data_IF_429663922996
#
_entry.id   IF_429663922996
#
_cell.length_a   1.000
_cell.length_b   1.000
_cell.length_c   1.000
_cell.angle_alpha   90.00
_cell.angle_beta   90.00
_cell.angle_gamma   90.00
#
_symmetry.space_group_name_H-M   'P 1'
#
loop_
_entity.id
_entity.type
_entity.pdbx_description
1 polymer ?
#
# COMPACT_ATOMS: atom_id res chain seq x y z
N UNK A 1 13.04 -24.46 3.01
CA UNK A 1 11.77 -24.91 1.67
C UNK A 1 11.17 -24.26 0.54
N UNK A 2 11.26 -24.37 -0.24
CA UNK A 2 10.60 -23.74 -0.90
C UNK A 2 9.05 -24.04 -1.24
N UNK A 3 8.02 -22.99 -0.75
CA UNK A 3 6.92 -23.47 -0.61
C UNK A 3 6.55 -22.97 -2.07
N UNK A 4 5.76 -24.42 -2.32
CA UNK A 4 5.17 -24.52 -3.98
C UNK A 4 4.05 -24.30 -3.97
N UNK A 5 3.32 -22.97 -4.01
CA UNK A 5 2.10 -22.38 -4.38
C UNK A 5 1.58 -23.14 -5.37
N UNK A 6 0.22 -23.80 -5.25
CA UNK A 6 -0.57 -23.92 -5.80
C UNK A 6 -1.63 -23.36 -6.63
N UNK A 7 -2.22 -23.08 -7.42
CA UNK A 7 -2.81 -21.74 -7.47
C UNK A 7 -4.09 -22.02 -6.58
N UNK A 8 -4.94 -22.89 -7.13
CA UNK A 8 -6.00 -23.64 -5.99
C UNK A 8 -5.76 -23.85 -4.43
N UNK A 9 -4.60 -24.00 -4.04
CA UNK A 9 -4.44 -24.27 -2.38
C UNK A 9 -4.64 -22.91 -1.84
N UNK A 10 -4.87 -21.67 -2.18
CA UNK A 10 -4.95 -20.68 -1.47
C UNK A 10 -6.54 -20.36 -1.26
N UNK A 11 -6.98 -20.66 -2.53
CA UNK A 11 -8.89 -20.51 -2.06
C UNK A 11 -9.19 -21.36 -1.29
N UNK A 12 -9.19 -22.76 -1.26
CA UNK A 12 -9.73 -23.46 -0.47
C UNK A 12 -8.89 -23.54 0.93
N UNK A 13 -8.08 -22.93 1.31
CA UNK A 13 -8.01 -22.18 2.36
C UNK A 13 -8.75 -21.14 3.12
N UNK A 14 -8.79 -20.29 1.91
CA UNK A 14 -9.90 -19.03 2.35
C UNK A 14 -11.00 -19.66 2.52
N UNK A 15 -11.96 -20.52 1.88
CA UNK A 15 -12.88 -21.43 2.49
C UNK A 15 -12.57 -21.56 3.97
N UNK A 16 -12.21 -22.57 3.60
CA UNK A 16 -12.19 -23.55 5.21
C UNK A 16 -11.70 -22.44 6.26
N UNK A 17 -11.12 -21.24 6.03
CA UNK A 17 -10.79 -20.63 7.20
C UNK A 17 -12.51 -19.16 7.43
N UNK A 18 -13.06 -19.22 6.70
CA UNK A 18 -14.53 -18.90 6.07
C UNK A 18 -15.42 -19.54 7.24
N UNK A 19 -15.52 -20.74 6.56
CA UNK A 19 -16.54 -21.49 7.19
C UNK A 19 -16.58 -22.08 8.44
N UNK A 20 -15.08 -22.26 9.49
CA UNK A 20 -15.08 -22.35 10.64
C UNK A 20 -15.11 -20.77 11.57
N UNK A 21 -15.87 -19.86 10.60
CA UNK A 21 -15.85 -18.80 11.23
C UNK A 21 -15.10 -17.50 11.09
N UNK A 22 -13.80 -17.66 10.29
CA UNK A 22 -12.72 -17.03 10.46
C UNK A 22 -13.72 -15.63 9.59
N UNK A 23 -12.89 -14.44 10.19
CA UNK A 23 -13.27 -13.09 9.59
C UNK A 23 -12.34 -12.15 8.80
N UNK A 24 -12.16 -11.53 7.74
CA UNK A 24 -10.84 -11.02 6.97
C UNK A 24 -11.57 -9.32 7.24
N UNK A 25 -10.43 -8.77 7.95
CA UNK A 25 -11.13 -7.67 8.63
C UNK A 25 -10.23 -6.88 7.82
N UNK A 26 -10.58 -6.00 7.21
CA UNK A 26 -9.23 -4.96 6.84
C UNK A 26 -9.41 -3.72 7.64
N UNK A 27 -8.06 -4.01 8.59
CA UNK A 27 -8.36 -2.82 9.75
C UNK A 27 -8.30 -1.09 8.92
N UNK A 28 -9.13 -0.24 10.03
CA UNK A 28 -8.66 1.01 9.15
C UNK A 28 -7.05 1.91 9.40
N UNK A 29 -6.64 1.50 8.67
CA UNK A 29 -4.70 2.00 8.18
C UNK A 29 -5.34 3.17 7.92
N UNK A 30 -4.61 4.17 8.62
CA UNK A 30 -3.96 5.40 7.90
C UNK A 30 -3.80 5.56 6.56
N UNK A 31 -4.17 6.69 5.93
CA UNK A 31 -3.65 6.63 4.48
C UNK A 31 -2.28 6.78 4.71
N UNK A 32 -1.21 6.57 3.99
CA UNK A 32 0.31 6.08 4.33
C UNK A 32 0.71 7.86 3.65
N UNK A 33 1.88 9.06 4.27
CA UNK A 33 1.79 9.86 4.11
C UNK A 33 2.38 10.16 2.53
N UNK A 34 2.37 11.00 1.73
CA UNK A 34 2.39 11.12 0.39
C UNK A 34 3.79 11.43 0.23
N UNK A 35 4.55 12.03 1.46
CA UNK A 35 6.37 12.16 1.32
C UNK A 35 7.20 11.28 1.75
N UNK A 36 6.24 9.91 2.21
CA UNK A 36 7.26 8.77 2.34
C UNK A 36 7.50 8.15 1.51
N UNK A 37 9.26 7.71 1.45
CA UNK A 37 9.69 7.32 -0.18
C UNK A 37 9.77 5.55 0.45
N UNK A 38 8.46 4.98 -0.25
CA UNK A 38 8.28 3.42 -0.30
C UNK A 38 8.83 3.53 -1.52
N UNK A 39 9.70 2.97 -2.40
CA UNK A 39 10.13 2.32 -3.76
C UNK A 39 11.17 1.47 -3.30
N UNK A 40 11.28 0.18 -4.43
CA UNK A 40 11.89 -0.80 -4.34
C UNK A 40 13.65 -0.36 -3.86
N UNK A 41 14.40 0.86 -4.06
CA UNK A 41 15.65 1.34 -3.69
C UNK A 41 15.68 2.03 -2.33
N UNK A 42 14.13 2.39 -1.50
CA UNK A 42 13.94 3.45 -0.54
C UNK A 42 12.85 3.16 0.33
N UNK A 43 13.20 2.75 1.60
CA UNK A 43 12.30 2.49 2.57
C UNK A 43 12.27 3.24 4.02
N UNK A 44 11.12 4.18 3.69
CA UNK A 44 11.12 5.11 5.12
C UNK A 44 12.13 6.15 5.38
N UNK A 45 12.71 6.74 3.92
CA UNK A 45 12.89 7.94 4.03
C UNK A 45 11.95 9.26 3.45
N UNK A 46 11.46 10.13 4.09
CA UNK A 46 10.73 10.89 3.82
C UNK A 46 11.61 12.23 2.62
N UNK A 47 10.75 12.86 2.14
CA UNK A 47 11.24 14.12 0.95
C UNK A 47 11.64 14.73 1.95
N UNK A 48 12.93 15.56 1.58
CA UNK A 48 13.37 16.38 1.68
C UNK A 48 12.37 18.23 1.65
N UNK A 49 12.56 18.79 2.07
CA UNK A 49 12.28 19.81 2.39
C UNK A 49 11.92 20.80 0.85
N UNK A 50 12.82 20.94 0.28
CA UNK A 50 12.86 21.07 -1.35
C UNK A 50 12.00 20.12 -2.41
N UNK A 51 12.09 19.24 -2.10
CA UNK A 51 11.31 17.87 -3.11
C UNK A 51 9.96 18.20 -2.41
N UNK A 52 9.35 18.28 -1.47
CA UNK A 52 7.78 18.59 -0.57
C UNK A 52 7.42 19.93 -1.43
N UNK A 53 8.41 21.36 -1.50
CA UNK A 53 8.08 22.37 -2.35
C UNK A 53 7.43 22.17 -3.81
N UNK A 54 8.24 21.30 -4.48
CA UNK A 54 8.15 20.96 -5.99
C UNK A 54 6.80 20.40 -6.04
N UNK A 55 6.53 18.93 -5.39
CA UNK A 55 5.35 18.31 -5.14
C UNK A 55 4.32 19.13 -4.68
N UNK A 56 4.31 20.19 -3.85
CA UNK A 56 3.27 20.92 -3.31
C UNK A 56 3.02 21.67 -4.98
N UNK A 57 3.69 23.09 -5.31
CA UNK A 57 3.63 23.37 -6.43
C UNK A 57 2.89 22.52 -7.30
N UNK A 58 3.44 21.88 -7.91
CA UNK A 58 2.80 20.33 -8.97
C UNK A 58 1.59 20.62 -8.89
N UNK A 59 0.63 19.72 -7.51
CA UNK A 59 -0.59 19.30 -6.95
C UNK A 59 -0.95 20.59 -7.20
N UNK A 60 -0.69 21.88 -6.77
CA UNK A 60 -1.54 23.22 -7.34
C UNK A 60 -1.65 23.51 -8.52
N UNK A 61 -0.45 23.61 -9.46
CA UNK A 61 -0.84 23.61 -10.71
C UNK A 61 -2.10 22.75 -11.25
N UNK A 62 -1.96 21.44 -10.81
CA UNK A 62 -2.63 20.84 -11.69
C UNK A 62 -4.28 20.41 -10.90
N UNK A 63 -4.33 20.81 -9.64
CA UNK A 63 -5.81 21.09 -9.33
C UNK A 63 -6.56 22.62 -10.05
N UNK A 64 -5.30 23.96 -10.35
CA UNK A 64 -5.83 25.20 -11.04
C UNK A 64 -6.01 24.59 -12.46
N UNK A 65 -6.01 23.46 -13.14
CA UNK A 65 -5.97 23.66 -14.64
C UNK A 65 -7.34 22.18 -14.48
N UNK A 66 -7.99 22.00 -13.96
CA UNK A 66 -9.10 21.42 -13.60
C UNK A 66 -10.62 21.66 -13.05
#
# INVERSE_FOLDING_TARGET
>A
MKQVIKETTDEDLIKQFLEKGGKVSRGKTKPMPSDLGISNNSWGNKMTKEEKAVVKAAEVAAKAKK
#
